data_IF_295492978526
#
_entry.id   IF_295492978526
#
_cell.length_a   1.000
_cell.length_b   1.000
_cell.length_c   1.000
_cell.angle_alpha   90.00
_cell.angle_beta   90.00
_cell.angle_gamma   90.00
#
_symmetry.space_group_name_H-M   'P 1'
#
loop_
_entity.id
_entity.type
_entity.pdbx_description
1 polymer ?
#
# COMPACT_ATOMS: atom_id res chain seq x y z
N UNK A 1 -5.15 -87.04 28.19
CA UNK A 1 -5.80 -85.95 27.39
C UNK A 1 -5.57 -84.20 27.77
N UNK A 2 -4.66 -83.73 27.05
CA UNK A 2 -4.55 -82.41 27.63
C UNK A 2 -4.99 -81.19 26.54
N UNK A 3 -5.83 -80.49 26.92
CA UNK A 3 -5.99 -79.08 26.56
C UNK A 3 -4.83 -78.69 26.45
N UNK A 4 -5.11 -78.11 24.99
CA UNK A 4 -4.17 -76.92 24.08
C UNK A 4 -5.28 -75.33 24.43
N UNK A 5 -4.57 -74.51 25.44
CA UNK A 5 -5.10 -73.37 25.55
C UNK A 5 -3.83 -72.52 24.53
N UNK A 6 -4.82 -71.81 23.26
CA UNK A 6 -4.33 -70.85 22.88
C UNK A 6 -4.52 -69.26 23.23
N UNK A 7 -3.41 -68.65 23.34
CA UNK A 7 -3.50 -67.10 24.37
C UNK A 7 -3.30 -66.35 22.45
N UNK A 8 -4.52 -65.49 22.72
CA UNK A 8 -4.72 -64.63 21.95
C UNK A 8 -4.08 -63.52 22.26
N UNK A 9 -2.73 -63.11 21.59
CA UNK A 9 -2.31 -61.29 21.58
C UNK A 9 -3.10 -60.79 21.42
N UNK A 10 -3.80 -59.61 21.94
CA UNK A 10 -4.79 -58.76 20.87
C UNK A 10 -3.06 -57.55 20.64
N UNK A 11 -2.93 -57.09 19.10
CA UNK A 11 -2.09 -55.95 18.76
C UNK A 11 -2.74 -54.66 19.26
N UNK A 12 -2.58 -53.58 20.05
CA UNK A 12 -3.53 -52.68 20.17
C UNK A 12 -2.56 -51.74 18.95
N UNK A 13 -3.34 -51.50 18.20
CA UNK A 13 -3.19 -50.44 17.13
C UNK A 13 -3.62 -49.34 17.65
N UNK A 14 -2.91 -48.49 18.27
CA UNK A 14 -3.08 -47.02 19.04
C UNK A 14 -2.84 -46.16 17.57
N UNK A 15 -4.12 -45.25 17.28
CA UNK A 15 -4.56 -44.23 16.21
C UNK A 15 -2.73 -43.03 16.32
N UNK A 16 -2.35 -42.95 15.64
CA UNK A 16 -1.25 -41.84 15.81
C UNK A 16 -2.06 -40.76 15.34
N UNK A 17 -2.74 -39.46 16.04
CA UNK A 17 -3.70 -38.27 16.12
C UNK A 17 -2.22 -37.56 15.52
N UNK A 18 -2.86 -37.01 14.04
CA UNK A 18 -1.88 -36.28 13.45
C UNK A 18 -2.31 -34.58 14.34
N UNK A 19 -1.29 -34.44 14.75
CA UNK A 19 -1.76 -32.78 15.86
C UNK A 19 -1.76 -31.69 14.54
N UNK A 20 -2.72 -31.51 13.80
CA UNK A 20 -3.16 -30.89 12.55
C UNK A 20 -2.66 -29.58 13.90
N UNK A 21 -0.85 -28.73 13.79
CA UNK A 21 -0.68 -27.53 14.19
C UNK A 21 -1.80 -26.70 13.56
N UNK A 22 -2.34 -26.18 14.02
CA UNK A 22 -2.96 -24.63 13.14
C UNK A 22 -1.96 -23.67 13.35
N UNK A 23 -1.60 -23.28 12.10
CA UNK A 23 -0.50 -22.05 12.49
C UNK A 23 -1.51 -20.62 13.10
N UNK A 24 -0.96 -20.87 14.50
CA UNK A 24 -1.39 -19.11 14.92
C UNK A 24 -1.30 -18.08 14.19
N UNK A 25 -2.66 -17.66 13.67
CA UNK A 25 -2.50 -16.18 12.64
C UNK A 25 -1.77 -15.25 13.43
N UNK A 26 -0.71 -14.68 12.64
CA UNK A 26 0.30 -13.79 13.31
C UNK A 26 -0.88 -12.54 13.99
N UNK A 27 -0.70 -12.03 15.11
CA UNK A 27 -1.11 -11.02 15.48
C UNK A 27 -0.53 -9.63 15.88
N UNK A 28 -1.01 -8.28 15.63
CA UNK A 28 0.33 -7.03 15.43
C UNK A 28 -0.88 -6.26 15.85
N UNK A 29 -1.85 -6.13 16.98
CA UNK A 29 -3.09 -5.70 16.85
C UNK A 29 -2.27 -4.09 17.03
N UNK A 30 -1.19 -3.56 17.57
CA UNK A 30 -1.33 -2.47 17.51
C UNK A 30 -0.57 -1.48 16.36
N UNK A 31 -1.01 -2.44 15.13
CA UNK A 31 -0.93 -1.86 14.08
C UNK A 31 -2.32 -0.92 13.40
N UNK A 32 -3.62 -1.57 14.09
CA UNK A 32 -4.46 -1.78 14.26
C UNK A 32 -5.74 -0.44 15.03
N UNK A 33 -6.46 0.41 14.32
CA UNK A 33 -7.26 0.87 15.42
C UNK A 33 -7.85 0.41 16.04
N UNK A 34 -7.68 0.24 17.56
CA UNK A 34 -8.34 -0.05 18.45
C UNK A 34 -8.21 -1.90 18.53
N UNK A 35 -7.07 -1.87 18.16
CA UNK A 35 -6.55 -3.49 17.59
C UNK A 35 -7.05 -4.25 16.69
N UNK A 36 -8.31 -4.02 16.33
CA UNK A 36 -8.71 -4.77 15.42
C UNK A 36 -8.61 -4.71 13.96
N UNK A 37 -8.35 -5.81 12.96
CA UNK A 37 -7.88 -5.75 11.80
C UNK A 37 -9.07 -5.36 10.83
N UNK A 38 -8.51 -4.72 9.37
CA UNK A 38 -9.77 -4.69 8.37
C UNK A 38 -10.46 -5.76 8.43
N UNK A 39 -11.54 -5.71 7.89
CA UNK A 39 -12.46 -6.66 7.56
C UNK A 39 -13.16 -6.51 6.26
N UNK A 40 -12.34 -7.97 5.48
CA UNK A 40 -12.93 -7.72 3.74
C UNK A 40 -14.13 -8.56 4.08
N UNK A 41 -15.32 -7.75 3.73
CA UNK A 41 -16.52 -8.34 3.48
C UNK A 41 -16.91 -9.21 2.59
N UNK A 42 -16.20 -9.52 1.49
CA UNK A 42 -16.51 -10.71 0.43
C UNK A 42 -16.14 -12.09 0.94
N UNK A 43 -16.94 -12.83 0.74
CA UNK A 43 -16.36 -14.31 1.65
C UNK A 43 -15.54 -14.81 -0.29
N UNK A 44 -15.87 -14.62 -0.88
CA UNK A 44 -14.85 -15.27 -2.10
C UNK A 44 -13.11 -14.15 -1.73
N UNK A 45 -13.29 -13.08 -1.63
CA UNK A 45 -12.29 -12.46 -1.36
C UNK A 45 -11.03 -12.40 -0.24
N UNK A 46 -12.24 -12.93 1.00
CA UNK A 46 -11.29 -13.72 2.48
C UNK A 46 -11.04 -15.34 1.99
N UNK A 47 -11.10 -16.02 0.43
CA UNK A 47 -10.22 -17.06 0.70
C UNK A 47 -8.96 -17.26 -0.41
N UNK A 48 -7.78 -17.54 0.45
CA UNK A 48 -6.72 -17.67 0.18
C UNK A 48 -5.82 -16.27 0.34
N UNK A 49 -6.14 -16.18 1.71
CA UNK A 49 -5.59 -14.25 2.09
C UNK A 49 -4.60 -15.15 3.52
N UNK A 50 -3.48 -14.48 3.29
CA UNK A 50 -2.41 -14.69 4.39
C UNK A 50 -1.91 -13.16 5.20
N UNK A 51 -2.17 -13.13 6.28
CA UNK A 51 -1.94 -12.13 6.99
C UNK A 51 -0.45 -12.33 7.84
N UNK A 52 0.57 -10.92 7.32
CA UNK A 52 1.53 -10.80 7.44
C UNK A 52 1.92 -9.61 8.39
N UNK A 53 2.47 -9.71 9.60
CA UNK A 53 3.01 -8.51 10.33
C UNK A 53 4.99 -8.03 10.09
N UNK A 54 4.35 -7.00 9.96
CA UNK A 54 5.89 -6.06 9.35
C UNK A 54 6.39 -5.37 11.36
N UNK A 55 7.36 -4.53 10.77
CA UNK A 55 7.64 -4.14 11.93
C UNK A 55 6.65 -2.50 12.51
N UNK A 56 6.34 -1.85 11.42
CA UNK A 56 5.24 -0.63 11.25
C UNK A 56 4.33 -1.04 10.47
N UNK A 57 3.87 -2.36 9.67
CA UNK A 57 2.62 -1.98 8.99
C UNK A 57 2.30 -3.83 8.89
N UNK A 58 0.89 -4.11 8.83
CA UNK A 58 0.45 -5.27 8.69
C UNK A 58 -0.23 -5.15 7.25
N UNK A 59 0.20 -6.65 6.91
CA UNK A 59 -0.69 -6.45 5.06
C UNK A 59 -1.25 -7.76 5.53
N UNK A 60 -2.84 -7.77 4.45
CA UNK A 60 -3.47 -9.17 3.96
C UNK A 60 -2.87 -9.34 2.68
N UNK A 61 -2.30 -10.03 2.40
CA UNK A 61 -1.59 -11.01 1.01
C UNK A 61 -2.84 -11.68 0.50
N UNK A 62 -2.98 -11.80 -0.72
CA UNK A 62 -4.36 -12.67 -1.64
C UNK A 62 -3.57 -13.09 -2.77
N UNK A 63 -3.43 -14.82 -2.85
CA UNK A 63 -3.80 -15.33 -4.06
C UNK A 63 -4.21 -15.06 -5.06
N UNK A 64 -5.59 -14.21 -5.15
CA UNK A 64 -6.29 -13.92 -6.02
C UNK A 64 -5.67 -12.29 -7.13
N UNK A 65 -4.76 -11.77 -6.24
CA UNK A 65 -4.28 -10.87 -6.36
C UNK A 65 -2.73 -10.83 -6.36
N UNK A 66 -1.91 -11.80 -6.21
CA UNK A 66 -0.66 -11.57 -5.90
C UNK A 66 -0.14 -10.52 -5.45
N UNK A 67 -0.75 -10.09 -4.31
CA UNK A 67 -0.75 -8.59 -4.14
C UNK A 67 -1.83 -8.44 -2.98
N UNK A 68 -1.32 -7.50 -2.36
CA UNK A 68 -2.32 -6.79 -0.72
C UNK A 68 -3.55 -6.55 -1.15
N UNK A 69 -4.82 -7.02 -0.24
CA UNK A 69 -5.94 -6.50 -0.47
C UNK A 69 -6.10 -5.20 0.44
N UNK A 70 -5.36 -4.90 1.67
CA UNK A 70 -4.88 -4.07 2.36
C UNK A 70 -3.95 -3.94 3.18
N UNK A 71 -3.09 -2.93 3.56
CA UNK A 71 -2.22 -2.46 4.46
C UNK A 71 -2.47 -1.88 5.09
N UNK A 72 -2.42 -1.65 6.44
CA UNK A 72 -2.79 -1.06 7.56
C UNK A 72 -1.32 -1.38 8.63
N UNK A 73 -1.11 0.32 9.29
CA UNK A 73 -0.08 1.34 10.28
C UNK A 73 -0.51 2.06 11.15
N UNK A 74 -0.17 1.95 12.26
CA UNK A 74 0.12 2.93 12.81
C UNK A 74 0.99 3.80 12.56
N UNK A 75 0.59 5.53 12.63
CA UNK A 75 1.65 6.48 11.69
C UNK A 75 1.92 7.37 12.87
N UNK A 76 2.57 7.34 13.79
CA UNK A 76 3.03 8.69 14.63
C UNK A 76 4.13 9.35 13.92
N UNK A 77 4.14 10.95 14.80
CA UNK A 77 5.02 11.70 14.44
C UNK A 77 6.53 11.59 14.57
N UNK A 78 6.75 10.60 15.72
CA UNK A 78 8.23 9.96 15.65
C UNK A 78 8.86 8.95 15.28
N UNK A 79 7.35 7.76 14.46
CA UNK A 79 8.39 7.10 13.39
C UNK A 79 8.80 8.12 12.26
N UNK A 80 7.48 9.46 11.57
CA UNK A 80 8.30 10.19 10.31
C UNK A 80 8.96 10.89 10.84
N UNK A 81 9.51 11.34 12.30
CA UNK A 81 10.84 11.83 12.41
C UNK A 81 11.96 10.94 12.29
N UNK A 82 11.87 10.06 12.36
CA UNK A 82 12.74 8.79 11.92
C UNK A 82 12.95 8.66 10.38
N UNK A 83 12.14 8.54 9.76
CA UNK A 83 12.13 8.42 7.99
C UNK A 83 12.36 9.62 7.62
N UNK A 84 12.01 10.80 8.23
CA UNK A 84 12.75 12.01 7.14
C UNK A 84 14.03 11.57 7.17
N UNK A 85 15.06 11.30 8.01
CA UNK A 85 16.59 11.53 7.93
C UNK A 85 16.55 9.89 7.50
N UNK A 86 16.20 9.44 6.66
CA UNK A 86 16.38 8.06 6.16
C UNK A 86 16.20 8.47 4.60
N UNK A 87 17.52 8.09 3.91
CA UNK A 87 18.38 7.88 2.79
C UNK A 87 17.27 6.24 2.25
N UNK A 88 16.49 7.13 1.02
CA UNK A 88 15.38 5.91 0.21
C UNK A 88 16.01 4.43 -0.32
N UNK A 89 16.26 3.15 -0.20
CA UNK A 89 16.80 2.46 -0.96
C UNK A 89 16.07 1.55 -1.64
N UNK A 90 15.79 1.78 -2.50
CA UNK A 90 14.66 0.97 -3.34
C UNK A 90 15.18 -0.62 -3.11
N UNK A 91 14.69 -1.51 -2.39
CA UNK A 91 14.62 -3.09 -2.38
C UNK A 91 14.02 -3.65 -3.37
N UNK A 92 12.57 -3.70 -4.14
CA UNK A 92 11.97 -4.53 -4.30
C UNK A 92 12.42 -6.01 -4.50
N UNK A 93 11.33 -6.43 -3.70
CA UNK A 93 11.60 -8.17 -3.48
C UNK A 93 10.66 -9.14 -3.33
N UNK A 94 10.11 -10.01 -4.14
CA UNK A 94 9.13 -11.30 -3.66
C UNK A 94 9.27 -11.21 -2.54
N UNK A 95 7.65 -11.44 -1.59
CA UNK A 95 7.60 -11.70 0.01
C UNK A 95 7.77 -13.45 -0.15
N UNK A 96 9.08 -14.21 0.45
CA UNK A 96 9.29 -15.11 0.51
C UNK A 96 8.59 -16.21 1.29
N UNK A 97 8.11 -15.28 2.57
CA UNK A 97 6.42 -15.40 3.79
C UNK A 97 5.49 -16.29 2.69
N UNK A 98 5.22 -15.70 1.77
CA UNK A 98 3.83 -15.89 0.92
C UNK A 98 4.31 -17.75 -0.06
N UNK A 99 3.44 -18.57 0.15
CA UNK A 99 3.31 -19.68 -1.27
C UNK A 99 3.21 -19.04 -1.81
N UNK A 100 4.36 -20.00 -2.88
CA UNK A 100 4.90 -19.43 -4.70
C UNK A 100 3.59 -18.74 -5.37
N UNK A 101 2.17 -19.71 -5.19
CA UNK A 101 0.99 -18.75 -5.32
C UNK A 101 0.66 -17.75 -5.31
N UNK A 102 1.10 -17.14 -4.38
CA UNK A 102 0.68 -16.07 -3.91
C UNK A 102 1.70 -14.56 -3.95
N UNK A 103 2.53 -15.32 -4.54
CA UNK A 103 3.79 -14.06 -4.39
C UNK A 103 4.20 -13.41 -5.91
N UNK A 104 3.92 -12.40 -6.17
CA UNK A 104 4.49 -11.56 -7.41
C UNK A 104 6.35 -11.12 -7.34
N UNK A 105 6.28 -11.24 -8.56
CA UNK A 105 8.09 -11.35 -8.57
C UNK A 105 8.38 -9.78 -9.42
N UNK A 106 9.46 -9.09 -9.51
CA UNK A 106 9.84 -7.96 -10.03
C UNK A 106 10.01 -7.42 -11.71
N UNK A 107 9.78 -9.27 -12.02
CA UNK A 107 9.86 -9.31 -13.65
C UNK A 107 8.49 -9.15 -14.17
N UNK A 108 7.07 -9.17 -13.38
CA UNK A 108 5.86 -9.01 -13.07
C UNK A 108 6.10 -7.57 -13.99
N UNK A 109 6.94 -6.50 -13.18
CA UNK A 109 6.58 -5.12 -13.67
C UNK A 109 7.19 -5.03 -14.60
N UNK A 110 8.30 -5.37 -14.95
CA UNK A 110 9.09 -4.93 -16.11
C UNK A 110 8.90 -4.79 -17.74
N UNK A 111 8.77 -3.69 -18.08
CA UNK A 111 7.95 -3.25 -19.20
C UNK A 111 6.37 -3.62 -19.07
N UNK A 112 5.53 -3.56 -18.36
CA UNK A 112 4.52 -3.61 -17.95
C UNK A 112 3.74 -2.43 -17.91
N UNK A 113 4.34 -0.78 -17.85
CA UNK A 113 3.88 0.80 -18.33
C UNK A 113 3.15 1.04 -16.39
N UNK A 114 3.51 0.29 -15.97
CA UNK A 114 3.25 0.63 -14.27
C UNK A 114 4.15 0.92 -13.31
N UNK A 115 4.06 1.43 -12.64
CA UNK A 115 5.03 1.80 -11.44
C UNK A 115 4.60 0.45 -10.39
N UNK A 116 5.90 0.31 -9.66
CA UNK A 116 5.61 -0.50 -8.29
C UNK A 116 5.04 0.28 -7.34
N UNK A 117 3.29 0.53 -7.33
CA UNK A 117 2.80 1.23 -6.36
C UNK A 117 2.66 0.64 -4.75
N UNK A 118 3.23 1.44 -3.75
CA UNK A 118 3.33 1.44 -2.40
C UNK A 118 1.80 0.88 -1.90
N UNK A 119 1.51 0.42 -0.92
CA UNK A 119 0.27 0.78 -0.25
C UNK A 119 0.44 1.73 1.50
N UNK A 120 1.46 0.62 2.22
CA UNK A 120 2.44 1.29 3.27
C UNK A 120 3.74 1.82 2.24
N UNK A 121 3.51 3.19 2.31
CA UNK A 121 4.61 4.12 1.62
C UNK A 121 6.14 3.63 2.74
N UNK A 122 7.35 3.46 1.92
CA UNK A 122 8.69 3.31 2.15
C UNK A 122 9.25 5.09 3.14
N UNK A 123 8.28 5.86 2.72
CA UNK A 123 8.92 7.18 3.26
C UNK A 123 7.99 7.34 5.02
N UNK A 124 7.02 6.66 5.27
CA UNK A 124 6.34 6.37 6.68
C UNK A 124 7.09 5.57 7.42
N UNK A 125 8.24 4.53 6.86
CA UNK A 125 8.99 3.49 7.29
C UNK A 125 10.29 3.89 8.40
N UNK A 126 9.97 3.82 9.48
CA UNK A 126 11.51 4.42 11.03
C UNK A 126 12.51 3.37 10.53
N UNK A 127 13.34 3.38 9.84
CA UNK A 127 14.68 2.74 10.23
C UNK A 127 14.70 1.88 8.98
N UNK A 128 15.73 1.09 8.52
CA UNK A 128 16.57 0.29 7.71
C UNK A 128 15.44 -0.67 7.58
N UNK A 129 15.22 -1.61 8.54
CA UNK A 129 14.95 -3.02 8.23
C UNK A 129 12.92 -2.65 7.62
N UNK A 130 12.59 -1.72 8.59
CA UNK A 130 11.05 -1.22 8.34
C UNK A 130 10.71 -0.78 7.03
N UNK A 131 11.96 -0.15 6.38
CA UNK A 131 11.83 1.16 4.84
C UNK A 131 12.24 -0.83 3.92
N UNK A 132 12.80 -1.31 4.23
CA UNK A 132 13.02 -2.54 3.73
C UNK A 132 12.33 -3.55 3.22
N UNK A 133 11.57 -3.62 4.49
CA UNK A 133 9.80 -4.48 4.57
C UNK A 133 9.08 -3.19 3.11
N UNK A 134 8.79 -2.45 3.58
CA UNK A 134 7.88 -1.70 3.02
C UNK A 134 7.96 -2.06 0.98
N UNK A 135 9.13 -2.49 0.67
CA UNK A 135 9.16 -2.90 -0.63
C UNK A 135 8.92 -4.18 -1.16
N UNK A 136 8.52 -5.00 0.29
CA UNK A 136 8.19 -6.06 -0.16
C UNK A 136 6.78 -6.55 -1.39
N UNK A 137 6.83 -7.02 -2.07
CA UNK A 137 6.25 -7.30 -3.08
C UNK A 137 4.72 -7.52 -2.54
N UNK A 138 4.45 -7.47 -1.34
CA UNK A 138 3.09 -8.11 -0.95
C UNK A 138 2.82 -7.08 0.10
N UNK A 139 3.18 -5.91 -0.27
CA UNK A 139 2.86 -4.70 -0.58
C UNK A 139 2.24 -3.14 -1.28
N UNK A 140 2.76 -4.41 -2.75
CA UNK A 140 2.78 -3.45 -3.94
C UNK A 140 2.01 -3.90 -4.57
N UNK A 141 0.85 -2.88 -5.67
CA UNK A 141 -0.13 -3.21 -6.68
C UNK A 141 0.88 -1.80 -7.45
N UNK A 142 0.65 -2.77 -8.73
CA UNK A 142 0.83 -2.18 -10.40
C UNK A 142 -0.31 -0.36 -10.37
N UNK A 143 1.02 0.31 -9.90
CA UNK A 143 0.13 2.09 -10.49
C UNK A 143 0.49 2.52 -11.59
N UNK A 144 -0.44 3.44 -12.22
CA UNK A 144 -0.01 4.16 -13.55
C UNK A 144 1.12 5.36 -13.01
N UNK A 145 2.32 5.74 -13.93
CA UNK A 145 3.15 6.49 -13.19
C UNK A 145 2.58 8.05 -13.21
N UNK A 146 1.43 8.35 -13.89
CA UNK A 146 0.69 9.66 -13.80
C UNK A 146 -0.02 9.57 -12.25
N UNK A 147 -0.59 8.51 -11.42
CA UNK A 147 -1.25 7.97 -10.29
C UNK A 147 -0.12 8.14 -9.19
N UNK A 148 0.89 7.15 -9.61
CA UNK A 148 1.64 6.86 -8.70
C UNK A 148 2.53 8.43 -8.00
N UNK A 149 3.26 9.15 -8.86
CA UNK A 149 4.14 10.08 -9.03
C UNK A 149 3.62 11.41 -8.84
N UNK A 150 2.42 11.80 -8.97
CA UNK A 150 1.14 12.88 -8.89
C UNK A 150 0.46 12.85 -7.83
N UNK A 151 -1.36 12.94 -7.88
CA UNK A 151 -1.99 12.51 -6.72
C UNK A 151 -2.07 11.99 -5.66
N UNK A 152 -1.51 10.98 -5.83
CA UNK A 152 -0.98 9.69 -4.72
C UNK A 152 0.14 10.14 -3.71
N UNK A 153 1.00 11.03 -4.42
CA UNK A 153 2.43 11.12 -3.35
C UNK A 153 1.90 12.39 -2.46
N UNK A 154 0.71 13.35 -3.44
CA UNK A 154 0.15 14.10 -2.54
C UNK A 154 -0.43 13.39 -1.58
N UNK A 155 -1.58 12.73 -1.80
CA UNK A 155 -2.66 12.21 -0.63
C UNK A 155 -1.21 11.75 0.75
N UNK A 156 -0.16 10.67 0.55
CA UNK A 156 0.57 9.94 1.61
C UNK A 156 1.34 11.24 2.11
N UNK A 157 1.36 12.50 1.79
CA UNK A 157 1.76 13.97 1.94
C UNK A 157 0.77 14.61 2.90
N UNK A 158 0.00 14.23 2.84
CA UNK A 158 -1.29 14.92 3.38
C UNK A 158 -1.37 13.63 4.70
N UNK A 159 -1.51 12.88 4.46
CA UNK A 159 -1.37 11.93 5.63
C UNK A 159 -0.65 11.89 6.68
N UNK A 160 0.84 12.11 5.99
CA UNK A 160 2.02 12.47 6.78
C UNK A 160 1.93 14.23 7.37
N UNK A 161 1.58 14.97 6.99
CA UNK A 161 1.77 15.98 7.59
C UNK A 161 0.32 16.08 8.66
N UNK A 162 -0.97 15.32 8.48
CA UNK A 162 -1.95 14.94 9.42
C UNK A 162 -1.31 14.01 10.90
N UNK A 163 -0.82 13.26 10.92
CA UNK A 163 -0.01 12.37 11.63
C UNK A 163 1.06 13.35 12.45
N UNK A 164 1.43 14.29 11.87
CA UNK A 164 2.41 15.35 12.32
C UNK A 164 1.70 16.45 12.98
N UNK A 165 0.56 16.59 13.03
CA UNK A 165 -0.02 17.48 13.73
C UNK A 165 -1.37 16.73 14.87
N UNK A 166 -1.33 15.82 14.73
CA UNK A 166 -1.76 14.88 15.90
C UNK A 166 -1.38 14.22 16.63
N UNK A 167 0.04 13.43 16.01
CA UNK A 167 0.66 13.00 17.29
C UNK A 167 1.04 11.54 16.63
N UNK A 168 -0.30 10.88 16.93
CA UNK A 168 -0.71 9.28 16.09
C UNK A 168 -1.91 9.34 14.89
N UNK A 169 -2.32 8.64 14.14
CA UNK A 169 -3.46 8.39 13.21
C UNK A 169 -3.09 7.04 13.03
N UNK A 170 -4.25 6.01 12.62
CA UNK A 170 -4.46 4.66 11.84
C UNK A 170 -4.75 5.26 10.59
N UNK A 171 -3.75 4.00 9.57
CA UNK A 171 -4.28 4.43 7.89
C UNK A 171 -4.32 2.85 7.30
N UNK A 172 -5.20 2.64 7.02
CA UNK A 172 -5.59 1.77 5.87
C UNK A 172 -5.64 1.93 4.58
N UNK A 173 -4.53 1.16 3.87
CA UNK A 173 -4.16 1.50 2.08
C UNK A 173 -4.76 0.23 1.68
N UNK A 174 -5.41 0.13 0.28
CA UNK A 174 -5.31 -1.04 -0.46
C UNK A 174 -5.77 -0.32 -1.99
N UNK A 175 -6.07 -1.62 -2.85
CA UNK A 175 -6.62 -1.62 -4.28
C UNK A 175 -7.98 -1.48 -4.04
N UNK A 176 -8.83 -1.03 -5.18
CA UNK A 176 -10.09 -1.11 -5.41
C UNK A 176 -10.19 -2.03 -7.11
N UNK A 177 -10.63 -2.93 -7.44
CA UNK A 177 -10.91 -3.78 -8.44
C UNK A 177 -12.20 -3.96 -8.91
N UNK A 178 -11.98 -3.70 -10.29
CA UNK A 178 -13.74 -3.41 -10.89
C UNK A 178 -13.85 -4.43 -11.31
N UNK A 179 -14.96 -5.57 -11.60
CA UNK A 179 -15.05 -6.92 -11.83
C UNK A 179 -15.10 -6.57 -13.88
N UNK A 180 -15.52 -6.11 -14.50
CA UNK A 180 -15.30 -5.59 -15.73
C UNK A 180 -13.86 -5.54 -16.31
N UNK A 181 -12.62 -5.07 -15.26
CA UNK A 181 -11.96 -4.63 -15.81
C UNK A 181 -10.83 -6.27 -16.07
N UNK A 182 -10.48 -6.63 -17.04
CA UNK A 182 -9.38 -7.85 -16.70
C UNK A 182 -8.21 -7.33 -17.13
N UNK A 183 -7.61 -6.10 -17.18
CA UNK A 183 -6.02 -6.15 -16.99
C UNK A 183 -5.32 -6.77 -16.09
N UNK A 184 -4.15 -7.12 -16.48
CA UNK A 184 -3.02 -7.67 -15.62
C UNK A 184 -1.84 -7.23 -16.25
N UNK A 185 -0.71 -7.44 -15.52
CA UNK A 185 0.78 -7.36 -16.15
C UNK A 185 1.49 -8.39 -15.52
N UNK A 186 2.82 -8.70 -16.04
CA UNK A 186 3.65 -9.55 -16.27
C UNK A 186 2.73 -11.09 -16.23
N UNK A 187 3.87 -12.22 -16.16
CA UNK A 187 3.55 -13.82 -16.37
C UNK A 187 2.58 -14.53 -15.43
N UNK A 188 2.29 -13.86 -14.26
CA UNK A 188 1.69 -14.22 -13.31
C UNK A 188 0.43 -13.28 -13.08
N UNK A 189 0.31 -12.50 -14.37
CA UNK A 189 -1.17 -12.05 -14.67
C UNK A 189 -1.09 -11.25 -13.24
N UNK A 190 -0.29 -10.31 -13.16
CA UNK A 190 -0.92 -9.38 -11.57
C UNK A 190 -1.90 -8.73 -11.86
N UNK A 191 -3.48 -8.79 -11.27
CA UNK A 191 -4.22 -7.42 -11.51
C UNK A 191 -4.02 -6.32 -11.31
N UNK A 192 -4.64 -5.36 -12.57
CA UNK A 192 -4.11 -3.59 -12.90
C UNK A 192 -5.66 -3.32 -11.45
N UNK A 193 -5.22 -2.64 -10.20
CA UNK A 193 -6.88 -1.88 -9.74
C UNK A 193 -7.23 -0.78 -10.60
N UNK A 194 -8.62 -0.72 -10.43
CA UNK A 194 -8.91 0.26 -10.49
C UNK A 194 -8.96 1.55 -10.05
N UNK A 195 -9.11 1.66 -8.57
CA UNK A 195 -8.91 2.47 -8.01
C UNK A 195 -7.17 2.04 -6.83
N UNK A 196 -6.70 3.05 -5.92
CA UNK A 196 -6.43 2.96 -5.09
C UNK A 196 -7.34 3.93 -3.75
N UNK A 197 -6.65 3.59 -2.62
CA UNK A 197 -7.79 4.29 -1.89
C UNK A 197 -6.93 4.31 -0.53
N UNK A 198 -7.06 5.39 0.50
CA UNK A 198 -6.52 5.62 1.67
C UNK A 198 -7.12 5.90 2.83
N UNK A 199 -7.63 5.07 3.71
CA UNK A 199 -8.77 5.33 4.78
C UNK A 199 -7.64 5.35 6.10
N UNK A 200 -8.46 6.74 6.50
CA UNK A 200 -7.60 7.37 8.01
C UNK A 200 -8.49 7.37 9.14
N UNK A 201 -7.90 7.02 10.19
CA UNK A 201 -8.63 7.71 11.62
C UNK A 201 -8.05 8.25 12.19
N UNK A 202 -8.34 9.29 12.93
CA UNK A 202 -7.41 9.99 13.60
C UNK A 202 -8.23 9.91 15.61
N UNK A 203 -7.50 9.10 16.19
CA UNK A 203 -8.37 8.98 17.45
C UNK A 203 -8.43 10.15 18.57
N UNK A 204 -7.44 11.15 18.06
CA UNK A 204 -7.49 12.23 19.14
C UNK A 204 -8.25 13.50 18.70
N UNK A 205 -8.97 13.71 17.31
CA UNK A 205 -9.70 14.31 16.92
C UNK A 205 -10.85 14.21 16.25
N UNK A 206 -10.54 12.26 16.63
CA UNK A 206 -12.25 11.84 16.41
C UNK A 206 -12.31 12.27 14.64
N UNK A 207 -11.60 12.40 13.53
CA UNK A 207 -11.39 12.55 12.50
C UNK A 207 -11.30 11.32 11.97
N UNK A 208 -12.13 11.15 10.94
CA UNK A 208 -12.19 9.67 9.96
C UNK A 208 -12.71 10.47 8.46
N UNK A 209 -12.33 9.87 7.38
CA UNK A 209 -12.47 9.52 6.22
C UNK A 209 -11.27 8.94 5.05
N UNK A 210 -11.35 8.82 4.02
CA UNK A 210 -10.89 7.85 2.85
C UNK A 210 -10.43 8.65 1.42
N UNK A 211 -9.45 8.96 1.12
CA UNK A 211 -9.28 9.36 -0.59
C UNK A 211 -9.16 8.14 -1.15
N UNK A 212 -9.69 8.57 -2.29
CA UNK A 212 -10.10 7.35 -3.66
C UNK A 212 -9.50 7.99 -4.73
N UNK A 213 -8.89 7.18 -4.90
CA UNK A 213 -7.74 7.98 -6.41
C UNK A 213 -8.04 7.22 -7.93
N UNK A 214 -8.48 7.13 -9.13
CA UNK A 214 -8.32 6.85 -10.18
C UNK A 214 -7.15 6.34 -10.52
N UNK A 215 -6.54 5.11 -11.06
CA UNK A 215 -5.55 4.35 -11.11
C UNK A 215 -5.39 4.19 -12.83
N UNK A 216 -5.56 5.49 -13.23
CA UNK A 216 -5.68 5.82 -14.74
C UNK A 216 -4.60 6.90 -15.25
N UNK A 217 -4.08 7.47 -16.61
CA UNK A 217 -3.33 8.09 -17.15
C UNK A 217 -3.59 9.50 -16.94
N UNK A 218 -5.14 9.83 -16.60
CA UNK A 218 -5.63 10.90 -16.12
C UNK A 218 -6.39 10.44 -14.36
N UNK A 219 -5.22 10.84 -13.61
CA UNK A 219 -5.55 10.09 -11.77
C UNK A 219 -6.76 11.61 -11.53
N UNK A 220 -7.21 10.92 -10.59
CA UNK A 220 -7.94 12.25 -9.62
C UNK A 220 -8.90 11.60 -8.07
N UNK A 221 -8.63 12.54 -7.61
CA UNK A 221 -8.26 11.75 -6.12
C UNK A 221 -9.93 12.59 -5.73
N UNK A 222 -10.44 11.98 -4.55
CA UNK A 222 -11.69 12.48 -4.06
C UNK A 222 -11.90 12.44 -2.33
N UNK A 223 -11.81 12.86 -1.32
CA UNK A 223 -12.23 12.38 0.11
C UNK A 223 -13.79 11.71 -0.04
N UNK A 224 -13.68 10.75 0.67
CA UNK A 224 -15.68 10.27 0.63
C UNK A 224 -15.60 9.56 2.05
N UNK A 225 -16.31 9.31 2.68
CA UNK A 225 -16.46 8.78 4.17
C UNK A 225 -15.93 7.33 4.09
N UNK A 226 -15.84 6.81 5.27
CA UNK A 226 -15.29 5.24 5.60
C UNK A 226 -16.54 3.99 4.92
N UNK A 227 -17.87 4.74 5.30
CA UNK A 227 -19.11 3.73 4.88
C UNK A 227 -19.25 3.82 3.52
N UNK A 228 -18.73 4.98 2.76
CA UNK A 228 -19.10 4.87 1.26
C UNK A 228 -17.47 4.16 0.84
N UNK A 229 -16.52 4.23 0.87
CA UNK A 229 -15.25 3.83 0.96
C UNK A 229 -15.65 1.80 0.97
N UNK A 230 -16.04 1.53 2.23
CA UNK A 230 -16.68 -0.03 2.39
C UNK A 230 -17.53 -0.82 1.41
N UNK A 231 -18.57 0.73 0.94
CA UNK A 231 -19.19 -0.24 -0.33
C UNK A 231 -18.72 -0.72 -1.21
N UNK A 232 -17.82 0.41 -1.94
CA UNK A 232 -17.13 0.52 -2.93
C UNK A 232 -15.79 -0.61 -3.36
N UNK A 233 -15.58 -0.84 -2.52
CA UNK A 233 -14.32 -1.98 -2.09
C UNK A 233 -14.53 -2.97 -1.83
N UNK A 234 -15.63 -3.54 -0.68
CA UNK A 234 -16.02 -4.32 0.33
C UNK A 234 -14.91 -4.86 1.11
N UNK A 235 -14.40 -3.76 1.92
CA UNK A 235 -13.56 -3.51 2.47
C UNK A 235 -13.83 -2.73 4.04
N UNK A 236 -14.42 -3.13 5.03
CA UNK A 236 -14.01 -1.83 6.06
C UNK A 236 -12.85 -1.82 6.81
N UNK A 237 -12.23 -0.62 7.02
CA UNK A 237 -10.92 -0.64 7.67
C UNK A 237 -10.99 -0.10 8.64
N UNK A 238 -11.97 -0.18 9.27
CA UNK A 238 -12.31 0.27 11.00
C UNK A 238 -12.89 -0.42 11.66
N UNK A 239 -13.23 -1.42 11.51
CA UNK A 239 -14.36 -2.10 12.35
C UNK A 239 -14.64 -2.03 13.68
N UNK A 240 -13.85 -1.92 14.61
CA UNK A 240 -14.02 -1.58 15.88
C UNK A 240 -14.24 0.35 15.88
N UNK A 241 -15.08 0.99 14.81
CA UNK A 241 -15.42 2.25 14.95
C UNK A 241 -16.67 2.32 15.11
N UNK A 242 -17.61 2.87 15.56
CA UNK A 242 -19.21 2.97 15.65
C UNK A 242 -19.83 3.56 14.02
N UNK A 243 -20.77 3.12 13.63
CA UNK A 243 -21.33 3.50 12.47
C UNK A 243 -20.93 4.81 12.16
N UNK A 244 -21.36 5.87 13.32
CA UNK A 244 -21.52 7.68 12.78
C UNK A 244 -20.39 7.80 12.83
N UNK A 245 -19.14 7.41 13.38
CA UNK A 245 -18.52 7.69 12.93
C UNK A 245 -17.69 8.02 11.52
N UNK A 246 -18.27 6.25 10.88
CA UNK A 246 -17.69 6.11 9.30
C UNK A 246 -18.53 6.87 8.54
N UNK A 247 -20.34 6.93 8.90
CA UNK A 247 -21.14 7.80 7.87
C UNK A 247 -20.25 9.29 7.12
N UNK A 248 -19.73 9.95 7.58
CA UNK A 248 -18.90 11.42 7.99
C UNK A 248 -17.65 11.60 7.75
N UNK A 249 -16.97 12.31 6.80
CA UNK A 249 -16.34 12.94 6.98
C UNK A 249 -15.70 14.33 7.62
N UNK A 250 -14.68 13.49 8.84
CA UNK A 250 -14.35 14.59 9.67
C UNK A 250 -12.68 14.57 9.71
N UNK A 251 -11.89 16.08 9.73
CA UNK A 251 -10.73 15.96 9.89
C UNK A 251 -9.60 16.21 8.80
N UNK A 252 -10.14 15.56 7.75
CA UNK A 252 -9.49 15.14 6.61
C UNK A 252 -8.57 16.01 5.45
N UNK A 253 -7.48 16.62 6.08
CA UNK A 253 -6.85 17.39 4.93
C UNK A 253 -7.12 17.07 3.85
N UNK A 254 -6.86 18.37 2.89
CA UNK A 254 -6.57 18.68 1.61
C UNK A 254 -5.77 17.52 0.67
N UNK A 255 -6.30 17.31 -0.09
CA UNK A 255 -4.86 16.42 -0.95
C UNK A 255 -3.96 17.72 -1.47
N UNK A 256 -2.84 17.57 -1.02
CA UNK A 256 -1.14 18.34 -1.37
C UNK A 256 -0.87 17.90 -2.27
N UNK A 257 -0.41 19.17 -3.17
CA UNK A 257 0.48 18.72 -4.85
C UNK A 257 1.36 17.95 -4.26
N UNK A 258 2.35 17.01 -4.84
CA UNK A 258 2.58 16.32 -5.06
C UNK A 258 4.46 16.60 -4.78
N UNK A 259 4.91 16.57 -3.51
CA UNK A 259 6.35 17.41 -3.42
C UNK A 259 7.49 17.02 -5.20
N UNK A 260 7.44 15.92 -5.78
CA UNK A 260 7.82 15.05 -6.84
C UNK A 260 7.37 16.28 -8.09
N UNK A 261 6.24 16.53 -8.12
CA UNK A 261 5.28 16.96 -8.86
C UNK A 261 6.04 18.55 -9.12
N UNK A 262 5.99 19.12 -7.96
CA UNK A 262 6.47 20.04 -7.56
C UNK A 262 8.42 20.62 -7.79
N UNK A 263 8.63 19.81 -7.96
CA UNK A 263 10.36 19.49 -7.94
C UNK A 263 10.45 19.25 -9.19
N UNK A 264 9.87 18.65 -10.03
CA UNK A 264 9.78 18.49 -11.64
C UNK A 264 9.49 19.78 -12.30
N UNK A 265 8.18 20.67 -11.23
CA UNK A 265 8.01 21.91 -12.34
C UNK A 265 9.04 22.72 -12.59
N UNK A 266 9.72 23.03 -11.15
CA UNK A 266 10.52 23.87 -10.91
C UNK A 266 12.14 23.74 -11.64
N UNK A 267 12.52 22.53 -11.61
CA UNK A 267 13.33 22.07 -12.73
C UNK A 267 12.86 22.24 -14.03
N UNK A 268 11.40 21.92 -14.59
CA UNK A 268 11.35 22.41 -16.13
C UNK A 268 11.32 24.39 -16.24
N UNK A 269 10.83 24.97 -15.00
CA UNK A 269 11.28 26.18 -15.05
C UNK A 269 12.60 26.93 -14.96
N UNK A 270 13.32 26.21 -14.31
CA UNK A 270 15.06 26.54 -14.15
C UNK A 270 15.34 26.34 -15.64
N UNK A 271 15.31 24.75 -16.34
CA UNK A 271 16.31 24.80 -18.09
C UNK A 271 15.53 25.96 -18.77
N UNK A 272 14.18 26.44 -18.85
CA UNK A 272 13.35 27.38 -19.67
C UNK A 272 13.95 28.62 -19.13
N UNK A 273 14.32 28.92 -18.48
CA UNK A 273 14.90 30.07 -17.93
C UNK A 273 16.55 30.27 -18.63
N UNK A 274 16.87 29.21 -18.47
CA UNK A 274 18.55 28.79 -19.05
C UNK A 274 18.10 28.83 -20.28
N UNK A 275 17.56 28.68 -20.93
CA UNK A 275 17.35 28.45 -22.36
C UNK A 275 17.02 29.71 -22.76
N UNK A 276 15.95 30.48 -22.43
CA UNK A 276 16.08 31.84 -22.71
C UNK A 276 17.22 32.90 -22.72
N UNK A 277 18.01 32.60 -21.39
CA UNK A 277 19.16 33.14 -21.47
C UNK A 277 20.05 32.84 -22.23
N UNK A 278 20.21 31.69 -23.01
CA UNK A 278 21.52 31.69 -23.87
C UNK A 278 20.83 31.56 -25.38
N UNK A 279 19.09 32.07 -25.33
CA UNK A 279 18.87 32.31 -27.06
C UNK A 279 19.01 33.39 -27.20
N UNK A 280 18.65 34.12 -26.14
CA UNK A 280 18.91 35.92 -25.99
C UNK A 280 20.23 36.48 -26.19
N UNK A 281 21.12 35.39 -25.61
CA UNK A 281 22.90 35.86 -25.64
C UNK A 281 23.45 35.31 -27.31
N UNK A 282 22.70 34.38 -27.98
CA UNK A 282 22.63 34.20 -28.61
C UNK A 282 22.39 35.53 -29.98
N UNK A 283 21.48 35.69 -29.69
CA UNK A 283 20.55 36.89 -30.78
C UNK A 283 21.21 38.07 -30.40
N UNK A 284 21.86 38.25 -29.27
CA UNK A 284 22.23 39.37 -29.29
C UNK A 284 23.86 39.46 -29.97
N UNK A 285 24.19 38.55 -30.00
CA UNK A 285 26.31 38.54 -30.41
C UNK A 285 25.83 38.52 -32.06
N UNK A 286 24.58 37.85 -32.03
CA UNK A 286 24.14 37.69 -34.16
C UNK A 286 23.95 39.63 -34.29
N UNK A 287 23.09 39.63 -33.54
CA UNK A 287 23.11 41.26 -33.61
C UNK A 287 24.29 42.31 -33.86
N UNK A 288 25.19 42.06 -32.45
CA UNK A 288 26.50 42.67 -32.80
C UNK A 288 27.31 42.39 -33.70
N UNK A 289 27.30 41.46 -34.45
CA UNK A 289 28.28 40.74 -35.40
C UNK A 289 27.73 41.28 -36.67
N UNK A 290 26.24 41.45 -36.95
CA UNK A 290 25.75 43.02 -38.27
C UNK A 290 26.50 43.69 -37.70
N UNK A 291 26.72 44.33 -36.60
CA UNK A 291 26.42 45.88 -36.84
C UNK A 291 28.12 46.23 -36.86
N UNK A 292 28.86 45.23 -37.27
CA UNK A 292 30.37 45.60 -37.04
C UNK A 292 30.42 44.96 -38.38
N UNK A 293 31.24 46.15 -39.44
CA UNK A 293 31.60 45.98 -40.71
C UNK A 293 32.80 45.12 -41.06
#
# INVERSE_FOLDING_TARGET
MPKIFWSVTGLLCLPFGALLTVAEAATCPDLFAKGVPPAVLSETARGGTVMLCNDQYAVLASEQTRGPLWSAEDLTEENLEIADRMQRHDSFQPDTRLPLPMQAFTSDYTRSHYDRGHMTPSGDAAGAAAQKQSFLLSNIVPQTPELNRGPWEGVESAVRGWAREEGEIFVVTGPGYDPDQNQTIGSHRIPVPAVTWKAVYDPAGNGTGAYVCLNTAHPSCRITSVAMLTRLVNIDPFPALPASMKDHVAGMPPIRESPYALAKQDRTRKLLKEWGKKAAQKALRALVKSLVP
#
